data_IF_428198260007
#
_entry.id   IF_428198260007
#
_cell.length_a   1.000
_cell.length_b   1.000
_cell.length_c   1.000
_cell.angle_alpha   90.00
_cell.angle_beta   90.00
_cell.angle_gamma   90.00
#
_symmetry.space_group_name_H-M   'P 1'
#
loop_
_entity.id
_entity.type
_entity.pdbx_description
1 polymer ?
#
# COMPACT_ATOMS: atom_id res chain seq x y z
N UNK A 1 -15.81 -13.24 1.44
CA UNK A 1 -16.45 -12.16 2.18
C UNK A 1 -16.36 -12.35 3.43
N UNK A 2 -15.54 -11.60 4.34
CA UNK A 2 -16.06 -11.78 5.92
C UNK A 2 -16.85 -9.95 5.77
N UNK A 3 -18.02 -10.09 5.96
CA UNK A 3 -18.85 -9.08 6.46
C UNK A 3 -18.43 -8.61 7.86
N UNK A 4 -17.51 -7.34 7.67
CA UNK A 4 -17.65 -6.28 8.88
C UNK A 4 -18.12 -5.82 9.82
N UNK A 5 -18.36 -5.97 11.28
CA UNK A 5 -19.80 -5.38 11.71
C UNK A 5 -19.96 -4.03 11.41
N UNK A 6 -19.17 -3.28 11.07
CA UNK A 6 -19.19 -1.84 10.89
C UNK A 6 -20.22 -2.02 9.23
N UNK A 7 -20.13 -2.58 8.28
CA UNK A 7 -21.03 -3.06 7.09
C UNK A 7 -22.22 -3.29 7.52
N UNK A 8 -22.51 -3.73 8.57
CA UNK A 8 -23.91 -4.01 9.18
C UNK A 8 -24.58 -2.94 9.65
N UNK A 9 -23.97 -2.11 10.72
CA UNK A 9 -24.29 -0.75 11.14
C UNK A 9 -24.49 0.29 9.91
N UNK A 10 -23.63 0.23 8.73
CA UNK A 10 -23.80 1.09 7.45
C UNK A 10 -25.29 0.74 6.67
N UNK A 11 -25.01 -0.78 6.94
CA UNK A 11 -26.56 -0.83 6.23
C UNK A 11 -27.52 -1.02 7.02
N UNK A 12 -27.79 -0.97 8.48
CA UNK A 12 -28.89 -0.82 9.13
C UNK A 12 -29.40 0.93 9.46
N UNK A 13 -28.06 1.70 8.62
CA UNK A 13 -28.08 3.20 8.77
C UNK A 13 -28.95 3.76 7.56
N UNK A 14 -28.64 3.07 6.41
CA UNK A 14 -29.23 3.23 4.96
C UNK A 14 -30.59 2.83 4.96
N UNK A 15 -31.12 1.63 5.50
CA UNK A 15 -32.42 0.99 5.51
C UNK A 15 -33.53 2.13 6.53
N UNK A 16 -32.39 2.04 7.84
CA UNK A 16 -33.78 3.66 8.38
C UNK A 16 -33.75 4.72 7.67
N UNK A 17 -32.46 5.36 7.28
CA UNK A 17 -32.60 6.70 6.25
C UNK A 17 -33.50 6.48 5.10
N UNK A 18 -33.53 5.20 4.14
CA UNK A 18 -34.31 5.23 3.18
C UNK A 18 -35.86 5.09 3.67
N UNK A 19 -36.08 4.26 4.55
CA UNK A 19 -37.33 4.13 5.48
C UNK A 19 -37.93 5.24 5.47
N UNK A 20 -36.89 6.56 6.49
CA UNK A 20 -37.36 7.59 6.81
C UNK A 20 -37.72 8.56 5.74
N UNK A 21 -36.93 8.64 4.85
CA UNK A 21 -37.55 9.24 3.79
C UNK A 21 -38.29 8.73 2.60
N UNK A 22 -38.49 7.44 2.27
CA UNK A 22 -39.83 6.85 1.94
C UNK A 22 -41.46 7.35 2.84
N UNK A 23 -41.36 7.46 4.05
CA UNK A 23 -42.00 7.72 4.70
C UNK A 23 -42.86 9.12 4.51
N UNK A 24 -41.81 9.75 4.46
CA UNK A 24 -42.40 11.47 4.10
C UNK A 24 -42.55 11.77 3.00
N UNK A 25 -41.84 11.20 1.91
CA UNK A 25 -42.10 11.42 0.41
C UNK A 25 -43.92 10.81 0.11
N UNK A 26 -44.42 9.42 1.38
CA UNK A 26 -45.60 9.07 0.80
C UNK A 26 -46.56 9.84 1.40
N UNK A 27 -45.95 9.36 2.95
CA UNK A 27 -47.56 10.24 3.93
C UNK A 27 -47.63 11.66 4.00
N UNK A 28 -46.01 12.44 3.11
CA UNK A 28 -46.39 14.23 3.49
C UNK A 28 -46.93 14.50 5.02
N UNK A 29 -46.15 13.88 5.96
CA UNK A 29 -46.57 14.68 7.40
C UNK A 29 -45.85 15.86 7.71
N UNK A 30 -46.86 16.87 8.12
CA UNK A 30 -46.62 18.42 8.64
C UNK A 30 -44.93 18.14 9.49
N UNK A 31 -44.13 19.17 9.21
CA UNK A 31 -42.95 19.54 9.43
C UNK A 31 -42.46 20.20 10.99
N UNK A 32 -43.48 19.65 11.34
CA UNK A 32 -43.10 20.69 13.13
C UNK A 32 -41.57 20.11 14.14
N UNK A 33 -41.36 20.37 15.07
CA UNK A 33 -40.23 20.34 15.74
C UNK A 33 -39.87 18.28 15.72
N UNK A 34 -40.62 18.03 15.95
CA UNK A 34 -39.78 16.06 15.97
C UNK A 34 -39.91 16.07 14.65
N UNK A 35 -40.66 16.31 13.75
CA UNK A 35 -40.43 15.75 12.02
C UNK A 35 -39.39 16.40 11.69
N UNK A 36 -38.99 17.88 11.98
CA UNK A 36 -37.36 18.38 11.57
C UNK A 36 -36.18 17.22 12.40
N UNK A 37 -36.52 17.15 13.54
CA UNK A 37 -35.35 15.92 14.36
C UNK A 37 -35.33 14.53 13.34
N UNK A 38 -36.39 14.19 12.68
CA UNK A 38 -36.49 12.53 12.45
C UNK A 38 -35.64 13.00 10.64
N UNK A 39 -36.20 14.06 10.18
CA UNK A 39 -35.20 14.40 8.82
C UNK A 39 -33.92 14.65 9.17
N UNK A 40 -33.51 15.56 9.63
CA UNK A 40 -32.25 15.48 9.98
C UNK A 40 -31.52 14.40 10.11
N UNK A 41 -31.96 13.04 10.85
CA UNK A 41 -31.48 12.04 11.17
C UNK A 41 -31.81 11.41 9.71
N UNK A 42 -32.57 11.47 8.55
CA UNK A 42 -33.24 10.64 7.78
C UNK A 42 -32.37 11.34 6.55
N UNK A 43 -31.61 12.40 6.01
CA UNK A 43 -31.06 13.11 5.44
C UNK A 43 -29.46 13.46 5.60
N UNK A 44 -29.58 13.28 6.74
CA UNK A 44 -28.29 14.17 7.47
C UNK A 44 -27.31 12.97 8.49
N UNK A 45 -27.37 12.70 9.56
CA UNK A 45 -26.93 11.94 10.61
C UNK A 45 -26.77 10.82 10.05
N UNK A 46 -27.87 9.45 9.70
CA UNK A 46 -27.73 8.58 8.93
C UNK A 46 -26.65 8.62 7.35
N UNK A 47 -27.27 8.80 6.16
CA UNK A 47 -26.09 8.98 5.45
C UNK A 47 -25.27 9.68 5.81
N UNK A 48 -24.61 10.74 6.28
CA UNK A 48 -23.33 10.62 6.78
C UNK A 48 -22.55 9.62 7.11
N UNK A 49 -23.02 9.05 8.41
CA UNK A 49 -22.54 7.52 8.43
C UNK A 49 -22.13 6.75 7.56
N UNK A 50 -22.85 6.44 7.24
CA UNK A 50 -23.03 5.40 6.14
C UNK A 50 -21.95 5.80 4.97
N UNK A 51 -21.87 7.13 4.54
CA UNK A 51 -20.94 7.56 4.01
C UNK A 51 -19.08 7.36 4.87
N UNK A 52 -19.29 7.99 5.88
CA UNK A 52 -18.00 7.98 6.63
C UNK A 52 -17.83 6.46 6.96
N UNK A 53 -18.23 5.49 7.05
CA UNK A 53 -18.05 3.85 6.84
C UNK A 53 -17.72 3.11 5.81
N UNK A 54 -18.56 3.77 4.90
CA UNK A 54 -18.15 2.86 3.29
C UNK A 54 -16.81 3.76 2.76
N UNK A 55 -16.72 5.05 3.24
CA UNK A 55 -15.24 5.00 2.99
C UNK A 55 -13.92 4.72 3.75
N UNK A 56 -14.34 4.45 5.10
CA UNK A 56 -12.97 4.08 5.70
C UNK A 56 -12.83 2.53 5.19
N UNK A 57 -14.21 1.75 5.22
CA UNK A 57 -13.86 -0.08 4.61
C UNK A 57 -13.52 0.19 3.16
N UNK A 58 -13.72 0.74 2.42
CA UNK A 58 -13.48 1.31 0.69
C UNK A 58 -11.83 1.42 0.69
N UNK A 59 -11.55 2.33 1.65
CA UNK A 59 -9.98 3.38 2.15
C UNK A 59 -9.18 2.09 2.91
N UNK A 60 -9.84 1.41 3.74
CA UNK A 60 -8.83 0.13 4.13
C UNK A 60 -8.52 -1.19 3.22
N UNK A 61 -9.63 -1.45 2.18
CA UNK A 61 -9.29 -2.71 0.94
C UNK A 61 -8.50 -1.91 0.36
N UNK A 62 -8.24 -0.65 0.16
CA UNK A 62 -7.62 -0.29 -1.04
C UNK A 62 -5.91 -0.14 -0.49
N UNK A 63 -5.95 -1.21 0.61
CA UNK A 63 -4.48 -1.55 1.32
C UNK A 63 -3.90 -2.64 0.65
N UNK A 64 -5.02 -3.56 0.37
CA UNK A 64 -5.04 -4.93 0.01
C UNK A 64 -3.88 -5.17 -1.42
N UNK A 65 -3.22 -6.27 -1.22
CA UNK A 65 -2.62 -7.24 -2.57
C UNK A 65 -3.93 -7.42 -3.06
N UNK A 66 -4.85 -7.69 -3.16
CA UNK A 66 -6.16 -8.34 -4.03
C UNK A 66 -6.98 -7.08 -4.53
N UNK A 67 -6.47 -5.89 -4.14
CA UNK A 67 -6.91 -4.55 -4.33
C UNK A 67 -5.60 -4.24 -5.53
N UNK A 68 -4.07 -4.00 -5.02
CA UNK A 68 -2.99 -3.72 -6.10
C UNK A 68 -2.84 -4.74 -7.21
N UNK A 69 -3.56 -5.96 -6.90
CA UNK A 69 -4.08 -7.06 -8.03
C UNK A 69 -4.80 -6.93 -9.28
N UNK A 70 -6.00 -6.26 -8.67
CA UNK A 70 -7.11 -6.01 -9.17
C UNK A 70 -7.04 -5.61 -10.68
N UNK A 71 -5.83 -4.93 -11.08
CA UNK A 71 -4.82 -4.26 -12.90
C UNK A 71 -4.31 -5.19 -13.11
N UNK A 72 -4.85 -6.11 -14.54
CA UNK A 72 -3.98 -7.16 -15.04
C UNK A 72 -2.83 -6.63 -15.48
N UNK A 73 -2.82 -5.16 -15.55
CA UNK A 73 -1.05 -4.35 -15.43
C UNK A 73 0.02 -4.78 -14.23
N UNK A 74 -0.60 -5.11 -13.14
CA UNK A 74 0.27 -5.39 -11.96
C UNK A 74 0.16 -6.54 -11.76
N UNK A 75 -0.21 -7.86 -12.72
CA UNK A 75 -0.07 -9.39 -12.19
C UNK A 75 1.23 -9.70 -12.19
N UNK A 76 2.07 -9.13 -12.66
CA UNK A 76 3.35 -9.62 -12.79
C UNK A 76 3.96 -9.15 -11.57
N UNK A 77 3.85 -8.00 -11.16
CA UNK A 77 3.91 -7.37 -9.80
C UNK A 77 3.90 -8.36 -8.68
N UNK A 78 2.17 -8.97 -8.39
CA UNK A 78 1.92 -9.67 -7.59
C UNK A 78 2.05 -11.35 -7.26
N UNK A 79 2.60 -11.55 -8.98
CA UNK A 79 2.98 -12.71 -9.39
C UNK A 79 4.10 -13.19 -8.43
N UNK A 80 4.98 -12.08 -8.60
CA UNK A 80 6.82 -12.27 -7.82
C UNK A 80 6.47 -12.00 -6.26
N UNK A 81 5.48 -10.95 -6.13
CA UNK A 81 5.03 -11.25 -4.61
C UNK A 81 4.67 -11.90 -3.69
N UNK A 82 4.18 -13.15 -4.59
CA UNK A 82 3.20 -14.29 -4.15
C UNK A 82 4.44 -15.31 -4.26
N UNK A 83 5.39 -15.25 -5.16
CA UNK A 83 6.24 -16.43 -5.27
C UNK A 83 6.99 -16.87 -4.15
N UNK A 84 6.73 -18.32 -3.79
CA UNK A 84 7.45 -18.60 -2.32
C UNK A 84 8.93 -18.56 -2.45
N UNK A 85 9.60 -19.06 -3.92
CA UNK A 85 10.88 -19.38 -4.40
C UNK A 85 11.51 -18.03 -4.58
N UNK A 86 10.95 -16.60 -5.03
CA UNK A 86 11.58 -15.28 -5.04
C UNK A 86 12.14 -15.16 -4.17
N UNK A 87 13.26 -14.65 -4.14
CA UNK A 87 14.24 -13.95 -3.42
C UNK A 87 13.95 -12.40 -3.15
N UNK A 88 13.16 -11.67 -4.39
CA UNK A 88 12.56 -9.95 -4.14
C UNK A 88 12.40 -9.82 -2.79
N UNK A 89 12.45 -8.74 -2.53
CA UNK A 89 12.12 -7.99 -1.58
C UNK A 89 10.63 -8.32 -1.49
N UNK A 90 9.93 -7.78 -2.84
CA UNK A 90 8.29 -7.88 -2.38
C UNK A 90 8.07 -9.24 -1.61
N UNK A 91 8.86 -9.91 -2.44
CA UNK A 91 8.41 -11.24 -1.93
C UNK A 91 8.50 -11.99 -0.85
N UNK A 92 9.63 -11.98 -0.65
CA UNK A 92 10.53 -11.37 1.03
C UNK A 92 9.81 -11.29 2.01
N UNK A 93 8.97 -9.84 1.86
CA UNK A 93 8.08 -9.01 2.47
C UNK A 93 6.68 -9.50 2.92
N UNK A 94 6.47 -9.66 1.66
CA UNK A 94 5.20 -10.52 1.63
C UNK A 94 4.75 -11.39 2.09
N UNK A 95 5.55 -12.62 2.28
CA UNK A 95 5.65 -14.06 3.26
C UNK A 95 5.74 -13.25 4.91
N UNK A 96 6.25 -12.10 5.00
CA UNK A 96 6.17 -12.08 6.35
C UNK A 96 4.86 -11.93 6.81
N UNK A 97 4.12 -12.26 8.14
CA UNK A 97 3.55 -12.30 9.22
C UNK A 97 2.64 -10.97 9.63
N UNK A 98 4.11 -9.65 9.57
CA UNK A 98 3.44 -8.91 10.00
C UNK A 98 3.02 -7.95 8.57
N UNK A 99 3.24 -8.44 7.40
CA UNK A 99 2.67 -7.73 6.12
C UNK A 99 1.07 -8.00 5.95
N UNK A 100 1.75 -9.56 6.10
CA UNK A 100 0.58 -10.25 4.83
C UNK A 100 -0.06 -9.64 4.02
N UNK A 101 -1.26 -9.77 3.45
CA UNK A 101 -1.87 -9.60 2.22
C UNK A 101 -1.94 -7.77 2.82
N UNK A 102 -1.17 -7.07 2.99
CA UNK A 102 -0.98 -5.31 2.81
C UNK A 102 0.36 -5.18 2.34
N UNK A 103 1.42 -5.72 2.25
CA UNK A 103 2.72 -5.85 1.52
C UNK A 103 2.91 -5.14 0.87
N UNK A 104 1.90 -4.64 -0.26
CA UNK A 104 2.34 -3.93 -1.08
C UNK A 104 2.53 -2.33 -0.66
N UNK A 105 0.73 -2.15 -0.13
CA UNK A 105 0.71 -1.15 0.31
C UNK A 105 2.11 -0.08 1.74
N UNK A 106 2.36 -1.34 2.39
CA UNK A 106 3.38 -0.86 3.33
C UNK A 106 4.39 -0.25 2.91
N UNK A 107 4.78 -1.05 2.07
CA UNK A 107 6.17 0.06 1.07
C UNK A 107 6.13 0.82 0.17
N UNK A 108 5.06 0.69 -0.63
CA UNK A 108 4.53 2.19 -1.61
C UNK A 108 3.74 3.31 -0.99
N UNK A 109 3.21 3.08 0.04
CA UNK A 109 2.76 4.15 0.66
C UNK A 109 4.05 4.81 1.26
N UNK A 110 3.56 6.64 1.40
CA UNK A 110 4.43 7.59 2.40
C UNK A 110 3.91 7.75 3.81
N UNK A 111 4.72 7.77 4.54
CA UNK A 111 4.68 7.68 5.87
C UNK A 111 4.89 9.51 6.38
N UNK A 112 5.19 10.45 5.60
CA UNK A 112 4.76 11.60 6.20
C UNK A 112 3.78 12.15 7.10
N UNK A 113 3.53 13.23 7.32
CA UNK A 113 2.44 13.73 8.05
C UNK A 113 1.20 13.65 7.35
N UNK A 114 1.14 13.88 5.78
CA UNK A 114 0.12 13.44 4.85
C UNK A 114 0.05 12.49 4.19
N UNK A 115 0.96 12.00 4.57
CA UNK A 115 1.64 10.72 3.26
C UNK A 115 0.31 9.35 3.11
N UNK A 116 -0.96 8.99 4.22
CA UNK A 116 -2.13 8.80 3.95
C UNK A 116 -2.60 9.03 2.70
N UNK A 117 -2.87 10.63 2.88
CA UNK A 117 -3.96 11.36 1.87
C UNK A 117 -3.13 11.41 0.77
N UNK A 118 -1.80 11.87 0.66
CA UNK A 118 -0.91 11.60 -0.80
C UNK A 118 -1.15 10.07 -1.87
N UNK A 119 -0.58 8.99 -0.60
CA UNK A 119 -0.91 8.13 -1.15
C UNK A 119 -1.77 7.02 -1.63
N UNK A 120 -3.50 7.66 -1.61
CA UNK A 120 -4.20 7.03 -1.96
C UNK A 120 -4.46 8.60 -2.95
N UNK A 121 -3.88 9.17 -3.47
CA UNK A 121 -3.90 10.31 -4.65
C UNK A 121 -3.58 9.86 -5.71
N UNK A 122 -1.95 9.47 -5.39
CA UNK A 122 -1.61 8.66 -6.22
C UNK A 122 -2.41 7.66 -6.53
N UNK A 123 -2.51 6.71 -5.96
CA UNK A 123 -3.31 5.21 -5.87
C UNK A 123 -4.44 5.68 -6.89
N UNK A 124 -5.43 6.87 -6.82
CA UNK A 124 -6.25 7.43 -8.05
C UNK A 124 -5.85 7.66 -9.48
N UNK A 125 -4.39 8.16 -9.30
CA UNK A 125 -4.08 8.69 -10.59
C UNK A 125 -3.35 7.26 -10.70
N UNK A 126 -3.17 6.18 -10.84
CA UNK A 126 -3.43 4.84 -11.11
C UNK A 126 -4.63 4.57 -11.81
N UNK A 127 -5.84 4.67 -11.39
CA UNK A 127 -6.99 4.19 -11.51
C UNK A 127 -6.99 5.55 -12.90
N UNK A 128 -7.03 6.62 -13.40
CA UNK A 128 -6.85 7.54 -14.12
C UNK A 128 -6.27 6.88 -15.24
N UNK A 129 -5.03 6.49 -15.38
CA UNK A 129 -4.30 6.04 -16.12
C UNK A 129 -4.32 4.96 -16.56
N UNK A 130 -4.85 3.74 -15.86
CA UNK A 130 -5.46 2.39 -16.16
C UNK A 130 -6.18 2.61 -16.94
N UNK A 131 -7.78 3.45 -17.08
CA UNK A 131 -8.63 3.72 -17.81
C UNK A 131 -8.58 4.46 -19.37
N UNK A 132 -7.82 5.13 -18.97
CA UNK A 132 -7.15 6.10 -19.96
C UNK A 132 -6.25 5.55 -21.37
N UNK A 133 -5.30 4.74 -20.39
CA UNK A 133 -4.11 4.27 -21.55
C UNK A 133 -3.86 2.71 -21.29
N UNK A 134 -3.21 2.55 -20.06
CA UNK A 134 -2.50 1.45 -19.59
C UNK A 134 -3.89 -0.16 -19.94
N UNK A 135 -4.79 0.28 -19.81
CA UNK A 135 -5.56 -1.33 -19.99
C UNK A 135 -5.81 -1.86 -21.38
N UNK A 136 -5.09 -1.19 -22.21
CA UNK A 136 -4.32 -1.68 -23.45
C UNK A 136 -3.40 -2.42 -23.34
N UNK A 137 -2.46 -2.31 -22.42
CA UNK A 137 -1.60 -2.66 -22.62
C UNK A 137 -0.52 -4.17 -22.14
N UNK A 138 0.14 -4.70 -22.91
CA UNK A 138 0.06 -6.02 -22.79
C UNK A 138 1.89 -6.39 -21.57
N UNK A 139 2.21 -7.03 -21.77
CA UNK A 139 3.46 -7.58 -20.38
C UNK A 139 4.29 -7.06 -20.79
N UNK A 140 4.77 -6.62 -21.88
CA UNK A 140 6.33 -6.25 -22.77
C UNK A 140 5.87 -4.44 -22.56
N UNK A 141 5.07 -4.22 -22.79
CA UNK A 141 4.40 -2.42 -23.06
C UNK A 141 4.27 -1.87 -21.47
N UNK A 142 3.78 -2.73 -20.61
CA UNK A 142 3.80 -2.24 -18.63
C UNK A 142 5.44 -2.71 -18.43
N UNK A 143 6.31 -3.19 -18.74
CA UNK A 143 7.63 -3.21 -18.28
C UNK A 143 8.68 -2.10 -18.51
N UNK A 144 8.26 -1.68 -20.21
CA UNK A 144 8.68 -0.49 -20.85
C UNK A 144 8.58 0.52 -20.58
N UNK A 145 7.38 0.77 -20.43
CA UNK A 145 6.35 2.09 -19.87
C UNK A 145 5.94 2.27 -18.89
N UNK A 146 5.60 1.63 -17.37
CA UNK A 146 5.10 1.56 -16.50
C UNK A 146 6.36 1.24 -15.06
N UNK A 147 6.56 2.78 -14.80
CA UNK A 147 7.50 2.59 -13.75
C UNK A 147 7.09 3.29 -12.61
N UNK A 148 8.27 3.66 -11.36
CA UNK A 148 7.84 4.15 -10.42
C UNK A 148 7.99 5.61 -10.18
N UNK A 149 6.81 6.34 -10.20
CA UNK A 149 6.97 7.81 -10.32
C UNK A 149 8.11 8.65 -9.90
N UNK A 150 8.66 7.89 -8.34
CA UNK A 150 10.16 8.38 -7.59
C UNK A 150 10.69 7.48 -7.00
N UNK A 151 11.86 7.63 -6.68
CA UNK A 151 12.79 6.43 -6.23
C UNK A 151 12.00 6.12 -4.53
N UNK A 152 11.86 4.90 -3.89
CA UNK A 152 12.15 4.27 -2.48
C UNK A 152 12.34 5.24 -1.75
N UNK A 153 12.15 5.41 -0.73
CA UNK A 153 12.08 6.84 0.84
C UNK A 153 13.08 5.58 1.51
N UNK A 154 14.08 5.65 2.13
CA UNK A 154 14.59 4.41 2.66
C UNK A 154 13.79 4.80 4.28
N UNK A 155 12.68 6.17 4.54
CA UNK A 155 12.46 6.27 5.71
C UNK A 155 11.40 5.01 5.11
N UNK A 156 10.74 4.69 4.71
CA UNK A 156 9.70 3.15 4.14
C UNK A 156 10.37 1.98 5.36
N UNK A 157 11.79 1.55 4.55
CA UNK A 157 11.98 0.81 5.32
C UNK A 157 13.21 1.04 6.71
N UNK A 158 13.45 2.42 7.30
CA UNK A 158 13.17 2.25 8.70
C UNK A 158 12.22 2.57 9.70
N UNK A 159 11.02 2.05 9.13
CA UNK A 159 10.18 2.07 10.00
C UNK A 159 9.70 0.62 10.70
N UNK A 160 10.61 -0.48 10.17
CA UNK A 160 10.47 -1.77 9.78
C UNK A 160 11.88 -1.79 10.64
N UNK A 161 13.30 -1.43 9.76
CA UNK A 161 14.64 -1.55 10.22
C UNK A 161 15.28 -1.02 10.98
N UNK A 162 15.26 -0.42 12.35
CA UNK A 162 16.09 0.63 12.98
C UNK A 162 17.80 0.44 12.30
N UNK A 163 18.24 1.72 12.46
CA UNK A 163 19.02 2.14 11.86
C UNK A 163 20.06 2.83 13.20
N UNK A 164 19.62 1.65 14.63
CA UNK A 164 20.16 1.75 16.36
C UNK A 164 19.81 0.50 16.60
N UNK A 165 19.65 -0.51 15.81
CA UNK A 165 19.83 -2.27 16.66
C UNK A 165 21.00 -2.90 15.97
N UNK A 166 21.66 -4.01 16.69
CA UNK A 166 22.69 -4.26 16.54
C UNK A 166 21.98 -5.15 15.01
N UNK A 167 21.73 -5.87 14.58
CA UNK A 167 21.15 -6.16 13.14
C UNK A 167 21.63 -5.16 11.76
N UNK A 168 21.57 -3.89 12.36
CA UNK A 168 21.91 -2.85 11.44
C UNK A 168 23.56 -2.82 11.55
N UNK A 169 23.97 -2.36 13.05
CA UNK A 169 25.06 -1.99 13.36
C UNK A 169 26.40 -3.33 13.02
N UNK A 170 25.89 -4.72 12.72
CA UNK A 170 26.40 -5.38 12.03
C UNK A 170 27.54 -5.56 10.96
N UNK A 171 26.55 -4.57 10.51
CA UNK A 171 26.54 -4.63 8.36
C UNK A 171 27.68 -3.35 8.71
N UNK A 172 29.42 -3.43 8.44
CA UNK A 172 30.44 -1.83 8.16
C UNK A 172 29.54 -0.98 7.42
N UNK A 173 28.71 -1.35 5.88
CA UNK A 173 28.57 -0.57 5.05
C UNK A 173 27.27 0.63 5.81
N UNK A 174 26.18 0.02 6.82
CA UNK A 174 25.33 0.65 7.63
C UNK A 174 25.97 1.40 8.20
N UNK A 175 26.78 1.39 8.64
CA UNK A 175 27.56 2.11 9.61
C UNK A 175 28.27 3.60 8.89
N UNK A 176 29.33 3.35 8.25
CA UNK A 176 29.81 3.90 6.63
C UNK A 176 28.94 4.75 6.34
N UNK A 177 27.85 4.69 5.94
CA UNK A 177 26.72 5.72 5.28
C UNK A 177 25.65 5.97 5.96
N UNK A 178 25.86 6.02 7.40
CA UNK A 178 24.45 5.71 7.90
C UNK A 178 23.32 7.67 7.59
N UNK A 179 24.58 8.62 7.63
CA UNK A 179 23.47 9.67 7.45
C UNK A 179 23.50 9.98 6.06
N UNK A 180 24.18 9.22 5.13
CA UNK A 180 23.29 8.96 3.84
C UNK A 180 22.24 8.28 3.68
N UNK A 181 22.45 7.14 4.33
CA UNK A 181 21.00 6.27 4.75
C UNK A 181 19.86 6.91 4.88
N UNK A 182 20.24 7.99 5.65
CA UNK A 182 19.35 8.40 6.67
C UNK A 182 18.38 9.11 6.22
N UNK A 183 19.35 10.27 4.84
CA UNK A 183 18.88 11.54 4.33
C UNK A 183 18.21 10.76 3.20
N UNK A 184 18.83 9.63 2.45
CA UNK A 184 18.43 9.25 1.39
C UNK A 184 18.99 9.27 -0.10
N UNK A 185 20.30 10.05 0.57
CA UNK A 185 21.20 10.38 -0.85
C UNK A 185 21.94 8.75 -1.14
N UNK A 186 22.34 7.75 -0.24
CA UNK A 186 22.30 6.55 -0.70
C UNK A 186 20.89 5.79 -0.53
N UNK A 187 20.65 4.59 -1.27
CA UNK A 187 19.14 4.25 -1.29
C UNK A 187 19.05 2.61 -0.61
N UNK A 188 18.52 2.42 -0.03
CA UNK A 188 18.28 0.90 0.67
C UNK A 188 18.64 -0.22 -0.26
N UNK A 189 17.74 0.15 -1.54
CA UNK A 189 17.63 -0.93 -2.77
C UNK A 189 18.71 -0.44 -3.80
N UNK A 190 19.83 0.10 -3.83
CA UNK A 190 20.55 0.43 -4.80
C UNK A 190 21.44 -1.03 -4.91
N UNK A 191 22.03 -0.71 -5.89
CA UNK A 191 22.33 -2.06 -6.61
C UNK A 191 23.83 -2.23 -5.59
N UNK A 192 23.81 -3.77 -4.98
CA UNK A 192 24.97 -3.88 -3.96
C UNK A 192 24.33 -4.26 -2.98
N UNK A 193 23.52 -3.05 -2.44
CA UNK A 193 22.62 -3.48 -1.47
C UNK A 193 21.49 -4.39 -1.08
N UNK A 194 20.26 -4.35 -0.81
CA UNK A 194 19.00 -5.01 -0.26
C UNK A 194 18.53 -5.36 -1.77
N UNK A 195 19.05 -5.76 -3.02
CA UNK A 195 18.79 -6.46 -3.91
C UNK A 195 17.74 -5.47 -4.95
N UNK A 196 16.75 -6.29 -5.50
CA UNK A 196 15.80 -6.25 -6.48
C UNK A 196 14.65 -5.61 -5.68
N UNK A 197 13.81 -4.95 -5.92
CA UNK A 197 12.82 -4.81 -5.49
C UNK A 197 11.21 -6.21 -5.95
N UNK A 198 11.72 -5.91 -6.96
CA UNK A 198 11.29 -7.01 -8.16
C UNK A 198 12.17 -7.33 -8.77
N UNK A 199 12.11 -8.88 -9.19
CA UNK A 199 13.02 -9.25 -10.13
C UNK A 199 13.23 -8.41 -11.46
N UNK A 200 12.39 -7.68 -11.82
CA UNK A 200 12.61 -7.07 -13.26
C UNK A 200 12.63 -5.19 -12.87
N UNK A 201 12.73 -4.85 -11.81
CA UNK A 201 12.94 -3.77 -10.98
C UNK A 201 13.95 -2.83 -11.62
N UNK A 202 15.08 -3.61 -12.37
CA UNK A 202 16.04 -2.89 -12.66
C UNK A 202 17.05 -4.12 -13.83
N UNK A 203 17.87 -3.25 -14.73
CA UNK A 203 18.62 -3.83 -15.72
C UNK A 203 19.49 -5.19 -15.49
N UNK A 204 19.84 -5.87 -16.08
CA UNK A 204 20.56 -7.00 -15.61
C UNK A 204 22.06 -6.77 -14.84
N UNK A 205 22.61 -5.42 -15.94
CA UNK A 205 23.29 -4.83 -15.51
C UNK A 205 24.21 -4.22 -14.20
N UNK A 206 22.99 -3.40 -13.95
CA UNK A 206 23.31 -2.89 -12.67
C UNK A 206 22.68 -3.89 -11.45
N UNK A 207 22.61 -4.84 -11.54
CA UNK A 207 22.19 -5.77 -10.58
C UNK A 207 23.17 -6.89 -10.32
N UNK A 208 23.67 -6.96 -9.02
CA UNK A 208 24.68 -8.07 -8.55
C UNK A 208 23.69 -9.22 -8.71
N UNK A 209 24.52 -10.75 -8.62
CA UNK A 209 23.60 -11.83 -8.58
C UNK A 209 23.20 -12.04 -7.33
N UNK A 210 22.19 -12.69 -7.50
CA UNK A 210 21.63 -12.96 -5.92
C UNK A 210 22.74 -14.46 -5.01
N UNK A 211 23.65 -14.97 -5.88
CA UNK A 211 24.73 -15.32 -5.21
C UNK A 211 25.82 -14.54 -4.21
N UNK A 212 26.28 -12.84 -4.93
CA UNK A 212 26.98 -12.17 -4.62
C UNK A 212 26.23 -11.60 -3.35
N UNK A 213 24.63 -11.11 -3.63
CA UNK A 213 24.11 -10.89 -2.54
C UNK A 213 24.03 -11.61 -0.76
N UNK A 214 23.96 -12.68 -1.25
CA UNK A 214 24.16 -13.73 0.04
C UNK A 214 25.49 -13.99 0.55
N UNK A 215 26.46 -13.93 -0.23
CA UNK A 215 27.82 -14.17 0.11
C UNK A 215 28.37 -13.27 1.02
N UNK A 216 27.80 -11.97 0.51
CA UNK A 216 28.28 -10.72 1.71
C UNK A 216 27.41 -10.82 3.01
N UNK A 217 26.11 -11.38 3.25
CA UNK A 217 25.69 -11.44 4.55
C UNK A 217 26.22 -12.62 4.90
N UNK A 218 26.94 -13.65 4.50
CA UNK A 218 27.55 -14.23 4.95
C UNK A 218 28.95 -14.51 5.46
N UNK A 219 29.68 -13.45 4.95
CA UNK A 219 31.12 -13.27 5.35
C UNK A 219 31.33 -13.47 6.72
N UNK A 220 32.24 -14.18 7.30
CA UNK A 220 32.80 -14.15 8.78
C UNK A 220 33.15 -12.61 8.61
N UNK A 221 32.86 -11.68 9.97
CA UNK A 221 33.59 -10.81 10.21
C UNK A 221 35.01 -10.89 10.30
N UNK A 222 36.16 -10.61 9.60
CA UNK A 222 37.44 -10.96 9.55
C UNK A 222 38.02 -10.56 11.31
N UNK A 223 38.10 -11.39 11.91
CA UNK A 223 38.63 -10.92 13.64
C UNK A 223 40.25 -10.80 13.14
N UNK A 224 40.44 -9.02 13.53
CA UNK A 224 41.50 -8.85 13.99
C UNK A 224 42.13 -7.46 12.72
N UNK A 225 42.48 -6.47 13.09
CA UNK A 225 43.58 -5.62 13.81
C UNK A 225 42.83 -4.61 14.65
#
# INVERSE_FOLDING_TARGET
>A
MHVSPLSWIALACAIVAAGIMLYYLVKRPRLDAAGKTVMLLGVGVLPITVAMIGNMQGLAATERQGFCGSCHTMDMWIEDANDPESESLAAIHSRTRKFGNKSCYVCHKDYGMFGYAMTKMGGMNHVYEFLSEWMWYDRDEVLEKIHISRPFKNENCMQCHSTTGSIWSDVSDHNGLVDELRTGATSCVSAGCHGNAHPFSKPEEETPSNAEVHTALQAPVLEGT
#
